data_IF_045802901995
#
_entry.id   IF_045802901995
#
_cell.length_a   1.000
_cell.length_b   1.000
_cell.length_c   1.000
_cell.angle_alpha   90.00
_cell.angle_beta   90.00
_cell.angle_gamma   90.00
#
_symmetry.space_group_name_H-M   'P 1'
#
loop_
_entity.id
_entity.type
_entity.pdbx_description
1 polymer ?
#
# COMPACT_ATOMS: atom_id res chain seq x y z
N UNK A 1 -6.90 13.07 17.09
CA UNK A 1 -6.97 11.80 15.65
C UNK A 1 -5.63 11.68 15.91
N UNK A 2 -4.83 10.25 15.10
CA UNK A 2 -3.90 10.14 15.22
C UNK A 2 -3.21 9.89 13.75
N UNK A 3 -2.07 10.91 13.53
CA UNK A 3 -1.46 10.74 12.43
C UNK A 3 -0.65 9.50 11.77
N UNK A 4 -0.54 9.01 10.51
CA UNK A 4 0.45 8.36 9.98
C UNK A 4 1.86 8.98 10.71
N UNK A 5 2.27 7.82 10.77
CA UNK A 5 4.14 7.95 11.41
C UNK A 5 4.49 8.47 10.26
N UNK A 6 5.89 9.49 10.72
CA UNK A 6 6.49 10.39 9.68
C UNK A 6 7.40 10.14 8.76
N UNK A 7 7.52 8.80 8.25
CA UNK A 7 8.30 8.22 7.30
C UNK A 7 7.36 7.78 6.37
N UNK A 8 5.92 7.98 6.45
CA UNK A 8 5.19 7.79 5.49
C UNK A 8 4.82 9.02 4.61
N UNK A 9 4.34 8.58 3.59
CA UNK A 9 4.21 9.66 2.56
C UNK A 9 2.60 9.76 2.79
N UNK A 10 1.70 11.29 2.82
CA UNK A 10 0.93 11.33 2.82
C UNK A 10 0.41 11.65 1.23
N UNK A 11 -0.73 11.02 0.58
CA UNK A 11 -1.13 10.92 -0.50
C UNK A 11 -2.81 11.46 -0.39
N UNK A 12 -2.86 12.46 -1.24
CA UNK A 12 -3.94 13.06 -1.07
C UNK A 12 -5.50 13.22 -0.13
N UNK A 13 -4.34 13.33 1.43
CA UNK A 13 -5.19 13.12 2.73
C UNK A 13 -6.20 11.76 2.60
N UNK A 14 -5.66 10.71 1.59
CA UNK A 14 -6.40 9.72 1.33
C UNK A 14 -5.78 8.04 2.14
N UNK A 15 -4.14 8.43 1.91
CA UNK A 15 -3.80 7.47 2.10
C UNK A 15 -2.29 7.85 2.27
N UNK A 16 -1.81 6.44 3.28
CA UNK A 16 -0.34 7.13 3.52
C UNK A 16 0.71 5.77 3.46
N UNK A 17 2.09 5.84 2.79
CA UNK A 17 2.62 4.72 2.67
C UNK A 17 4.08 5.17 2.80
N UNK A 18 4.83 3.72 3.43
CA UNK A 18 6.01 4.42 3.49
C UNK A 18 6.87 4.31 2.70
N UNK A 19 7.73 5.58 2.31
CA UNK A 19 8.51 5.69 1.17
C UNK A 19 9.78 6.40 1.69
N UNK A 20 10.22 6.62 2.61
CA UNK A 20 11.69 7.51 3.21
C UNK A 20 12.63 6.37 3.54
N UNK A 21 12.07 5.08 3.90
CA UNK A 21 13.07 3.86 4.12
C UNK A 21 12.81 2.41 3.44
N UNK A 22 13.92 2.31 3.08
CA UNK A 22 13.53 0.66 2.33
C UNK A 22 12.42 -0.39 3.06
N UNK A 23 12.02 -0.86 2.41
CA UNK A 23 10.80 -1.74 2.98
C UNK A 23 11.82 -3.39 2.96
N UNK A 24 12.10 -3.23 3.96
CA UNK A 24 12.27 -5.35 4.00
C UNK A 24 11.65 -5.96 2.99
N UNK A 25 12.57 -6.69 2.20
CA UNK A 25 12.20 -7.75 1.47
C UNK A 25 12.89 -9.11 2.30
N UNK A 26 11.65 -10.24 2.30
CA UNK A 26 12.60 -11.58 2.63
C UNK A 26 11.64 -12.72 1.48
N UNK A 27 12.53 -13.98 1.38
CA UNK A 27 11.67 -15.13 0.54
C UNK A 27 10.37 -15.57 1.55
N UNK A 28 9.83 -15.68 0.04
CA UNK A 28 8.63 -16.36 0.45
C UNK A 28 8.11 -18.01 0.42
N UNK A 29 7.37 -18.91 0.26
CA UNK A 29 7.11 -20.25 0.09
C UNK A 29 7.79 -20.36 -1.17
N UNK A 30 7.97 -21.23 -1.59
CA UNK A 30 7.69 -21.97 -3.19
C UNK A 30 6.85 -22.00 -3.96
N UNK A 31 5.47 -22.35 -3.36
CA UNK A 31 3.96 -21.49 -3.05
C UNK A 31 3.54 -20.22 -3.70
N UNK A 32 4.28 -19.57 -3.40
CA UNK A 32 3.68 -18.01 -3.73
C UNK A 32 4.48 -17.90 -5.10
N UNK A 33 3.51 -17.10 -5.73
CA UNK A 33 3.81 -17.00 -7.23
C UNK A 33 4.38 -15.35 -7.33
N UNK A 34 5.59 -14.78 -6.42
CA UNK A 34 6.50 -14.20 -6.37
C UNK A 34 7.59 -14.65 -5.31
N UNK A 35 8.83 -14.68 -5.48
CA UNK A 35 10.12 -14.71 -4.47
C UNK A 35 9.88 -14.13 -3.66
N UNK A 36 9.78 -12.83 -3.63
CA UNK A 36 9.91 -11.58 -2.07
C UNK A 36 8.98 -11.17 -1.41
N UNK A 37 8.70 -11.13 -0.42
CA UNK A 37 7.75 -10.21 0.15
C UNK A 37 8.07 -8.96 0.86
N UNK A 38 7.91 -7.80 0.62
CA UNK A 38 8.16 -6.61 1.30
C UNK A 38 7.23 -6.47 2.05
N UNK A 39 7.30 -6.52 3.55
CA UNK A 39 5.50 -6.33 3.96
C UNK A 39 5.63 -4.73 4.83
N UNK A 40 5.27 -4.13 4.55
CA UNK A 40 4.91 -2.40 5.14
C UNK A 40 3.38 -2.36 5.79
N UNK A 41 3.12 -1.77 6.57
CA UNK A 41 1.56 -0.99 6.50
C UNK A 41 1.08 0.07 5.31
N UNK A 42 -0.42 -0.09 5.15
CA UNK A 42 -1.09 0.87 4.17
C UNK A 42 -1.90 1.30 5.29
N UNK A 43 -1.98 2.81 5.37
CA UNK A 43 -2.34 3.69 6.43
C UNK A 43 -3.46 4.66 5.35
N UNK A 44 -5.07 3.97 5.34
CA UNK A 44 -5.64 4.83 4.64
C UNK A 44 -6.55 5.63 5.98
N UNK A 45 -7.67 6.68 4.96
CA UNK A 45 -8.50 7.75 6.30
C UNK A 45 -9.47 7.24 5.55
N UNK A 46 -10.57 6.37 6.73
CA UNK A 46 -11.70 6.40 6.86
C UNK A 46 -12.51 7.28 5.84
N UNK A 47 -13.65 6.87 5.42
CA UNK A 47 -14.41 7.76 4.76
C UNK A 47 -14.22 7.96 3.07
N UNK A 48 -12.89 7.59 3.21
CA UNK A 48 -11.84 7.73 1.61
C UNK A 48 -11.53 6.27 0.27
N UNK A 49 -12.25 5.98 -0.08
CA UNK A 49 -11.48 5.01 -1.17
C UNK A 49 -10.67 5.32 -1.74
N UNK A 50 -9.75 4.09 -2.12
CA UNK A 50 -8.29 4.48 -2.58
C UNK A 50 -7.74 3.18 -3.86
N UNK A 51 -8.01 3.40 -4.56
CA UNK A 51 -7.17 2.36 -5.66
C UNK A 51 -5.87 2.41 -5.56
N UNK A 52 -4.88 1.19 -5.30
CA UNK A 52 -3.69 0.54 -5.63
C UNK A 52 -3.26 0.09 -6.96
N UNK A 53 -2.13 0.28 -7.73
CA UNK A 53 -1.69 -0.17 -9.03
C UNK A 53 -0.47 -0.42 -9.19
N UNK A 54 0.22 -1.42 -9.21
CA UNK A 54 1.32 -1.66 -9.63
C UNK A 54 1.42 -2.18 -11.52
N UNK A 55 2.82 -2.57 -11.65
CA UNK A 55 3.28 -2.73 -12.97
C UNK A 55 2.74 -4.80 -13.03
N UNK A 56 3.39 -5.45 -14.09
CA UNK A 56 3.18 -6.87 -14.49
C UNK A 56 4.61 -7.58 -13.32
N UNK A 57 5.27 -6.46 -13.08
CA UNK A 57 6.68 -7.07 -12.17
C UNK A 57 6.74 -7.40 -10.53
N UNK A 58 4.81 -7.07 -10.09
CA UNK A 58 4.67 -7.08 -8.57
C UNK A 58 3.14 -7.25 -8.96
N UNK A 59 3.04 -7.70 -7.61
CA UNK A 59 1.54 -7.82 -7.00
C UNK A 59 1.80 -7.31 -5.50
N UNK A 60 -0.02 -7.14 -5.10
CA UNK A 60 0.26 -6.49 -3.27
C UNK A 60 -1.06 -6.94 -2.94
N UNK A 61 -1.20 -6.97 -2.06
CA UNK A 61 -1.61 -7.28 -0.81
C UNK A 61 -1.90 -6.14 0.31
N UNK A 62 -2.94 -5.56 1.14
CA UNK A 62 -3.34 -5.27 2.11
C UNK A 62 -4.73 -5.86 2.56
N UNK A 63 -4.75 -6.44 3.88
CA UNK A 63 -6.06 -6.59 4.38
C UNK A 63 -5.62 -8.09 5.19
N UNK A 64 -6.93 -8.27 5.87
CA UNK A 64 -6.96 -9.68 6.78
C UNK A 64 -7.45 -11.06 6.30
N UNK A 65 -8.28 -10.96 5.49
CA UNK A 65 -8.95 -12.24 4.56
C UNK A 65 -8.42 -13.26 3.86
N UNK A 66 -7.15 -13.48 3.79
CA UNK A 66 -6.31 -14.06 3.01
C UNK A 66 -6.29 -13.73 1.73
N UNK A 67 -6.59 -12.64 1.47
CA UNK A 67 -6.00 -11.69 0.05
C UNK A 67 -5.56 -12.19 -0.75
N UNK A 68 -6.12 -12.67 -2.17
CA UNK A 68 -5.15 -13.18 -3.32
C UNK A 68 -4.20 -11.92 -4.07
N UNK A 69 -2.97 -12.20 -3.99
CA UNK A 69 -2.03 -11.67 -4.87
C UNK A 69 -2.74 -10.71 -6.02
N UNK A 70 -2.85 -9.40 -5.82
CA UNK A 70 -2.96 -8.34 -7.14
C UNK A 70 -2.42 -7.45 -7.89
N UNK A 71 -2.83 -7.12 -8.68
CA UNK A 71 -2.12 -5.68 -9.30
C UNK A 71 -2.84 -4.56 -9.29
N UNK A 72 -3.90 -4.76 -8.76
CA UNK A 72 -5.18 -3.84 -8.96
C UNK A 72 -5.58 -3.97 -7.15
N UNK A 73 -5.30 -3.04 -6.16
CA UNK A 73 -6.16 -3.27 -5.14
C UNK A 73 -7.25 -2.04 -4.65
N UNK A 74 -8.24 -2.24 -4.41
CA UNK A 74 -9.53 -1.27 -4.26
C UNK A 74 -9.65 -1.62 -2.51
N UNK A 75 -9.98 -0.12 -1.82
CA UNK A 75 -10.15 -0.14 -0.90
C UNK A 75 -10.87 0.49 -0.82
N UNK A 76 -11.69 0.07 -0.29
CA UNK A 76 -13.18 0.53 -0.81
C UNK A 76 -13.40 1.75 0.66
N UNK A 77 -14.49 2.75 0.88
CA UNK A 77 -14.73 3.60 1.43
C UNK A 77 -15.50 3.17 3.31
N UNK A 78 -14.28 3.20 4.03
CA UNK A 78 -14.92 2.53 5.81
C UNK A 78 -15.91 3.71 6.21
N UNK A 79 -17.04 3.22 6.07
CA UNK A 79 -18.14 4.23 6.79
C UNK A 79 -18.40 4.92 7.72
N UNK A 80 -18.53 6.31 7.77
CA UNK A 80 -18.45 7.07 8.40
C UNK A 80 -19.34 8.34 8.46
N UNK A 81 -19.79 8.74 10.22
CA UNK A 81 -20.85 9.80 9.96
C UNK A 81 -20.64 11.50 9.15
N UNK A 82 -21.48 11.30 8.16
CA UNK A 82 -21.40 12.62 7.27
C UNK A 82 -21.03 14.00 7.86
N UNK A 83 -19.76 14.54 6.95
CA UNK A 83 -19.03 15.68 7.17
C UNK A 83 -17.73 15.20 8.46
N UNK A 84 -17.96 14.23 8.79
CA UNK A 84 -16.62 13.94 10.04
C UNK A 84 -15.74 13.86 8.97
N UNK A 85 -14.49 14.25 9.32
CA UNK A 85 -12.95 13.29 9.12
C UNK A 85 -12.65 12.15 9.69
N UNK A 86 -12.90 11.02 9.17
CA UNK A 86 -12.32 10.16 9.58
C UNK A 86 -11.57 9.67 10.12
N UNK A 87 -10.77 8.38 11.08
CA UNK A 87 -9.41 8.28 11.47
C UNK A 87 -8.52 7.77 10.85
N UNK A 88 -7.22 7.53 11.15
CA UNK A 88 -6.39 7.19 10.27
C UNK A 88 -6.52 5.14 10.23
N UNK A 89 -6.54 4.37 9.40
CA UNK A 89 -6.84 3.27 9.68
C UNK A 89 -5.60 2.36 9.47
N UNK A 90 -5.25 1.21 9.78
CA UNK A 90 -3.49 0.42 9.86
C UNK A 90 -4.41 -0.70 8.92
N UNK A 91 -3.35 -1.08 7.90
CA UNK A 91 -3.69 -2.74 7.37
C UNK A 91 -2.46 -2.83 6.95
N UNK A 92 -2.28 -4.46 7.82
CA UNK A 92 -1.26 -5.19 7.39
C UNK A 92 -1.08 -5.47 5.72
N UNK A 93 0.25 -5.60 5.15
CA UNK A 93 0.37 -6.07 3.88
C UNK A 93 1.73 -6.04 3.48
N UNK A 94 1.33 -5.82 1.85
CA UNK A 94 3.24 -5.01 1.74
C UNK A 94 2.99 -5.69 -0.42
N UNK A 95 4.41 -5.65 -0.70
CA UNK A 95 4.63 -5.78 -2.13
C UNK A 95 5.35 -7.46 -2.33
N UNK A 96 4.86 -7.64 -3.18
CA UNK A 96 5.36 -9.07 -3.88
C UNK A 96 6.04 -8.85 -4.95
N UNK A 97 7.15 -9.45 -5.10
CA UNK A 97 8.12 -8.81 -6.14
C UNK A 97 9.45 -10.20 -6.35
N UNK A 98 9.82 -10.55 -7.56
CA UNK A 98 10.70 -11.22 -7.96
C UNK A 98 12.36 -10.76 -7.52
N UNK A 99 12.80 -9.68 -7.55
CA UNK A 99 13.80 -9.74 -6.92
C UNK A 99 13.73 -7.87 -6.44
N UNK A 100 14.56 -7.89 -5.73
CA UNK A 100 14.93 -6.36 -4.86
C UNK A 100 14.54 -5.02 -6.30
N UNK A 101 13.60 -4.09 -5.94
CA UNK A 101 13.29 -3.23 -6.63
C UNK A 101 12.63 -2.17 -6.10
N UNK A 102 12.98 -0.90 -7.02
CA UNK A 102 12.31 0.62 -6.99
C UNK A 102 11.01 0.15 -7.40
N UNK A 103 10.04 0.22 -6.47
CA UNK A 103 8.77 -0.14 -7.00
C UNK A 103 7.74 1.26 -7.69
N UNK A 104 7.51 1.37 -9.18
CA UNK A 104 6.30 2.37 -8.95
C UNK A 104 4.68 1.84 -8.28
N UNK A 105 4.60 2.41 -7.77
CA UNK A 105 3.07 2.66 -7.34
C UNK A 105 1.96 3.43 -7.67
N UNK A 106 1.06 3.36 -8.34
CA UNK A 106 -0.08 4.42 -8.71
C UNK A 106 -0.69 4.55 -7.48
N UNK A 107 -1.18 5.28 -7.03
CA UNK A 107 -2.57 5.74 -6.10
C UNK A 107 -3.59 6.77 -6.64
N UNK A 108 -4.67 6.11 -6.15
CA UNK A 108 -5.59 7.14 -6.90
C UNK A 108 -6.60 7.27 -5.69
N UNK A 109 -7.50 8.55 -5.30
CA UNK A 109 -7.85 8.75 -4.19
C UNK A 109 -9.37 9.60 -4.87
N UNK A 110 -10.53 9.07 -4.92
CA UNK A 110 -11.00 9.68 -6.19
C UNK A 110 -10.88 9.82 -7.50
N UNK A 111 -10.90 11.38 -7.93
CA UNK A 111 -10.79 11.32 -9.27
C UNK A 111 -8.48 11.77 -9.01
N UNK A 112 -8.33 12.11 -7.77
CA UNK A 112 -6.85 12.14 -8.73
C UNK A 112 -6.03 10.88 -8.54
N UNK A 113 -5.36 10.98 -9.50
CA UNK A 113 -4.08 10.01 -9.09
C UNK A 113 -2.55 10.44 -8.76
N UNK A 114 -1.87 10.06 -8.38
CA UNK A 114 -0.12 10.24 -8.47
C UNK A 114 0.94 8.62 -8.19
N UNK A 115 1.98 8.89 -8.82
CA UNK A 115 2.67 7.67 -8.65
C UNK A 115 3.64 7.84 -7.62
N UNK A 116 4.19 7.14 -6.66
CA UNK A 116 5.19 6.96 -5.79
C UNK A 116 5.99 6.02 -6.45
N UNK A 117 7.09 6.23 -5.90
CA UNK A 117 8.69 5.00 -6.27
C UNK A 117 8.56 4.38 -4.64
N UNK A 118 8.23 3.03 -4.20
CA UNK A 118 8.51 2.30 -3.08
C UNK A 118 9.65 1.10 -3.21
N UNK A 119 10.68 1.62 -2.14
CA UNK A 119 12.48 1.33 -2.23
C UNK A 119 11.47 -0.47 -1.39
N UNK A 120 11.38 -1.59 -2.75
CA UNK A 120 11.42 -2.33 -2.31
C UNK A 120 12.21 -3.62 -2.02
N UNK A 121 13.47 -3.83 -0.87
CA UNK A 121 14.42 -4.19 -0.43
C UNK A 121 15.41 -3.62 -1.29
N UNK A 122 15.02 -2.75 -1.81
CA UNK A 122 16.28 -1.82 -2.42
C UNK A 122 16.05 -0.27 -2.37
N UNK A 123 16.71 0.76 -2.04
CA UNK A 123 16.82 2.36 -2.71
C UNK A 123 16.19 2.38 -3.70
N UNK A 124 15.43 3.53 -3.71
CA UNK A 124 15.15 4.42 -4.99
C UNK A 124 15.62 5.72 -4.96
#
# INVERSE_FOLDING_TARGET
MVAPPSDYTTVFDGVALLTSGVVQAAETSPTEPHRLFAKTGLVVRAGREVTLSVGPEAAIFWGNRAAVWTRTLLVPACPQPPGAKGPWLAYPGGYAVDTPTCLPLRVTVGTRSKTLRVPAGKPC
#
